data_IF_613864154586
#
_entry.id   IF_613864154586
#
_cell.length_a   1.000
_cell.length_b   1.000
_cell.length_c   1.000
_cell.angle_alpha   90.00
_cell.angle_beta   90.00
_cell.angle_gamma   90.00
#
_symmetry.space_group_name_H-M   'P 1'
#
loop_
_entity.id
_entity.type
_entity.pdbx_description
1 polymer ?
#
# COMPACT_ATOMS: atom_id res chain seq x y z
N UNK A 1 27.45 12.23 1.11
CA UNK A 1 26.52 12.33 1.04
C UNK A 1 25.57 10.78 1.38
N UNK A 2 25.60 9.93 0.68
CA UNK A 2 25.24 8.41 1.07
C UNK A 2 25.04 8.08 2.64
N UNK A 3 26.09 8.09 3.39
CA UNK A 3 26.34 7.70 4.64
C UNK A 3 25.73 8.51 5.61
N UNK A 4 25.11 10.07 5.14
CA UNK A 4 24.74 10.85 6.33
C UNK A 4 23.34 10.55 6.83
N UNK A 5 22.64 10.06 5.86
CA UNK A 5 20.89 10.12 6.21
C UNK A 5 21.14 8.58 7.31
N UNK A 6 21.90 7.71 7.11
CA UNK A 6 21.53 6.46 8.18
C UNK A 6 22.04 6.81 9.24
N UNK A 7 22.76 7.87 9.83
CA UNK A 7 23.12 7.87 11.25
C UNK A 7 22.83 9.30 11.76
N UNK A 8 21.90 10.11 11.37
CA UNK A 8 21.09 11.08 12.31
C UNK A 8 20.13 10.47 12.60
N UNK A 9 20.38 11.15 14.17
CA UNK A 9 19.41 10.61 15.21
C UNK A 9 18.06 11.52 15.16
N UNK A 10 17.11 11.07 15.70
CA UNK A 10 16.21 11.85 15.70
C UNK A 10 16.04 13.03 16.21
N UNK A 11 15.96 14.10 15.46
CA UNK A 11 15.88 15.75 16.22
C UNK A 11 14.56 16.14 16.75
N UNK A 12 14.78 16.19 18.25
CA UNK A 12 13.34 16.61 18.92
C UNK A 12 13.23 18.04 18.70
N UNK A 13 11.82 18.37 18.72
CA UNK A 13 11.48 19.71 18.66
C UNK A 13 12.11 20.76 19.57
N UNK A 14 12.84 21.71 19.17
CA UNK A 14 13.24 22.66 19.65
C UNK A 14 14.89 22.24 20.14
N UNK A 15 15.64 21.02 19.80
CA UNK A 15 16.90 20.63 19.81
C UNK A 15 17.58 21.06 18.26
N UNK A 16 18.45 20.97 18.71
CA UNK A 16 19.46 21.30 17.38
C UNK A 16 19.26 23.15 16.94
N UNK A 17 19.66 23.22 15.80
CA UNK A 17 19.54 24.42 14.75
C UNK A 17 17.94 24.24 13.85
N UNK A 18 18.03 22.89 13.58
CA UNK A 18 17.18 23.18 12.62
C UNK A 18 15.20 22.53 13.92
N UNK A 19 15.70 22.03 14.69
CA UNK A 19 14.57 21.68 15.50
C UNK A 19 14.42 23.14 16.56
N UNK A 20 15.11 23.98 16.41
CA UNK A 20 14.97 25.47 17.15
C UNK A 20 14.12 26.37 15.92
N UNK A 21 14.38 25.92 14.84
CA UNK A 21 13.89 26.78 13.70
C UNK A 21 12.82 26.29 13.61
N UNK A 22 12.27 25.04 13.44
CA UNK A 22 11.20 24.53 13.60
C UNK A 22 10.03 24.90 14.59
N UNK A 23 10.79 25.22 15.94
CA UNK A 23 10.05 25.38 17.00
C UNK A 23 9.49 26.92 17.18
N UNK A 24 10.75 28.36 16.50
CA UNK A 24 9.97 29.04 16.97
C UNK A 24 9.58 30.19 15.61
N UNK A 25 9.82 28.97 14.75
CA UNK A 25 9.16 29.30 13.13
C UNK A 25 9.96 30.52 12.53
N UNK A 26 10.81 30.60 12.51
CA UNK A 26 12.15 31.75 12.29
C UNK A 26 13.32 31.53 11.59
N UNK A 27 14.03 32.34 10.98
CA UNK A 27 14.99 31.54 10.10
C UNK A 27 16.26 31.71 11.80
N UNK A 28 17.24 30.36 11.39
CA UNK A 28 18.09 30.41 12.88
C UNK A 28 19.47 30.42 11.53
N UNK A 29 20.37 31.53 11.96
CA UNK A 29 21.56 31.69 11.94
C UNK A 29 22.47 31.15 12.51
N UNK A 30 23.70 30.18 12.28
CA UNK A 30 25.18 30.18 13.07
C UNK A 30 26.28 30.52 12.38
N UNK A 31 27.13 31.91 12.53
CA UNK A 31 28.24 32.20 11.78
C UNK A 31 29.50 30.87 11.90
N UNK A 32 29.62 30.64 13.35
CA UNK A 32 30.85 29.70 13.41
C UNK A 32 30.51 28.94 14.44
N UNK A 33 30.00 27.78 14.30
CA UNK A 33 29.61 26.52 14.87
C UNK A 33 30.74 26.23 16.08
N UNK A 34 31.81 26.66 15.94
CA UNK A 34 32.76 26.37 16.79
C UNK A 34 33.11 27.47 17.97
N UNK A 35 31.92 28.76 17.90
CA UNK A 35 32.45 29.54 18.51
C UNK A 35 30.80 29.80 19.06
N UNK A 36 29.84 29.21 18.83
CA UNK A 36 28.46 29.29 19.08
C UNK A 36 28.54 28.59 20.47
N UNK A 37 28.05 29.50 21.37
CA UNK A 37 27.75 28.81 22.76
C UNK A 37 26.46 27.91 23.12
N UNK A 38 25.60 27.84 22.35
CA UNK A 38 24.53 27.10 22.44
C UNK A 38 24.65 25.79 21.70
N UNK A 39 25.52 26.04 20.39
CA UNK A 39 26.00 25.06 19.54
C UNK A 39 27.07 23.67 19.54
N UNK A 40 27.79 24.69 21.07
CA UNK A 40 29.01 23.57 21.21
C UNK A 40 28.07 22.11 22.35
N UNK A 41 27.19 22.54 23.06
CA UNK A 41 26.76 22.25 23.77
C UNK A 41 25.58 20.56 23.13
N UNK A 42 25.51 20.59 21.71
CA UNK A 42 24.75 19.93 20.85
C UNK A 42 25.46 18.88 20.43
N UNK A 43 25.55 17.43 21.08
CA UNK A 43 25.94 15.95 20.32
C UNK A 43 25.96 16.29 18.96
N UNK A 44 25.09 16.50 18.43
CA UNK A 44 24.95 16.91 16.72
C UNK A 44 25.70 17.77 16.23
N UNK A 45 26.61 18.42 16.67
CA UNK A 45 27.78 19.18 16.12
C UNK A 45 28.99 18.61 15.66
N UNK A 46 29.29 17.54 16.70
CA UNK A 46 30.30 16.37 16.18
C UNK A 46 29.90 15.50 14.77
N UNK A 47 28.88 15.69 14.63
CA UNK A 47 28.01 14.83 12.95
C UNK A 47 28.59 15.79 12.19
N UNK A 48 27.99 17.23 12.28
CA UNK A 48 28.03 18.27 11.24
C UNK A 48 29.70 18.61 11.32
N UNK A 49 30.51 18.71 11.72
CA UNK A 49 31.95 18.78 11.93
C UNK A 49 32.61 18.06 10.96
N UNK A 50 32.29 16.52 11.57
CA UNK A 50 33.28 15.40 10.42
C UNK A 50 32.57 15.93 8.96
N UNK A 51 31.08 16.68 8.91
CA UNK A 51 31.04 16.68 7.25
C UNK A 51 32.06 18.12 6.90
N UNK A 52 32.48 18.56 7.62
CA UNK A 52 33.06 20.08 7.17
C UNK A 52 32.64 21.09 7.54
N UNK A 53 31.31 21.12 7.95
CA UNK A 53 30.65 22.42 8.14
C UNK A 53 30.99 23.38 9.31
N UNK A 54 31.12 24.67 8.66
CA UNK A 54 31.88 25.68 9.91
C UNK A 54 30.50 26.86 10.19
N UNK A 55 29.77 26.84 9.22
CA UNK A 55 28.47 27.64 9.33
C UNK A 55 26.90 27.11 9.08
N UNK A 56 26.21 27.55 9.48
CA UNK A 56 24.57 27.12 9.51
C UNK A 56 23.47 28.11 9.10
N UNK A 57 22.73 28.08 7.77
CA UNK A 57 21.41 28.62 7.65
C UNK A 57 20.20 27.51 7.71
N UNK A 58 19.36 27.85 8.76
CA UNK A 58 18.23 27.14 8.56
C UNK A 58 17.09 27.82 8.79
N UNK A 59 15.69 27.22 7.56
CA UNK A 59 14.73 27.87 7.40
C UNK A 59 13.80 26.83 8.02
N UNK A 60 12.38 27.46 8.28
CA UNK A 60 11.52 26.21 8.59
C UNK A 60 10.80 26.36 7.16
N UNK A 61 10.29 25.06 6.73
CA UNK A 61 9.28 24.98 5.57
C UNK A 61 8.05 25.25 6.37
N UNK A 62 7.20 26.78 5.87
CA UNK A 62 5.98 26.72 6.54
C UNK A 62 5.16 26.51 5.93
N UNK A 63 3.78 26.23 6.26
CA UNK A 63 2.59 25.99 4.85
C UNK A 63 1.01 26.48 5.59
N UNK A 64 0.50 27.83 5.27
CA UNK A 64 -0.22 28.34 6.20
C UNK A 64 0.38 28.65 7.75
N UNK A 65 1.11 28.93 8.21
CA UNK A 65 1.68 29.22 9.25
C UNK A 65 2.07 27.71 10.45
N UNK A 66 2.26 26.62 9.91
CA UNK A 66 2.03 25.40 10.05
C UNK A 66 3.56 24.46 9.79
N UNK A 67 4.73 24.81 10.55
CA UNK A 67 5.89 23.92 9.99
C UNK A 67 5.88 22.65 9.61
N UNK A 68 6.05 22.16 8.73
CA UNK A 68 6.24 21.02 8.08
C UNK A 68 7.47 20.70 8.14
N UNK A 69 8.77 21.31 8.13
CA UNK A 69 9.89 20.64 8.33
C UNK A 69 10.96 22.08 8.60
N UNK A 70 12.20 21.85 7.86
CA UNK A 70 13.01 22.96 7.77
C UNK A 70 14.33 22.63 6.83
N UNK A 71 14.64 23.12 6.17
CA UNK A 71 15.73 23.50 4.92
C UNK A 71 16.59 23.73 5.77
N UNK A 72 18.46 22.95 6.07
CA UNK A 72 19.37 23.71 6.54
C UNK A 72 20.21 23.71 5.43
N UNK A 73 21.36 24.92 5.04
CA UNK A 73 22.16 25.03 4.15
C UNK A 73 23.33 24.84 5.14
N UNK A 74 24.82 24.50 4.84
CA UNK A 74 26.31 24.15 5.37
C UNK A 74 26.70 25.33 4.62
N UNK A 75 27.94 25.73 5.43
CA UNK A 75 28.93 26.63 4.55
C UNK A 75 30.55 25.74 5.54
N UNK A 76 31.34 25.56 4.65
CA UNK A 76 32.63 24.97 5.31
C UNK A 76 33.58 26.11 5.74
N UNK A 77 33.42 27.58 5.23
CA UNK A 77 33.65 28.24 5.91
C UNK A 77 33.19 29.25 7.25
N UNK A 78 33.47 29.52 8.60
CA UNK A 78 32.63 30.57 9.33
C UNK A 78 32.44 31.90 8.14
N UNK A 79 31.28 32.30 8.51
CA UNK A 79 30.24 33.43 7.14
C UNK A 79 28.78 33.69 8.20
N UNK A 80 29.08 35.15 8.20
CA UNK A 80 27.19 35.26 7.89
C UNK A 80 26.81 35.01 7.17
N UNK A 81 25.20 35.08 7.18
CA UNK A 81 24.48 35.07 5.95
C UNK A 81 23.99 36.58 6.06
N UNK A 82 23.78 36.92 4.47
CA UNK A 82 23.03 37.78 4.49
C UNK A 82 21.25 37.58 4.53
N UNK A 83 20.98 39.19 4.68
CA UNK A 83 19.38 39.30 4.60
C UNK A 83 18.98 38.75 3.46
N UNK A 84 19.85 39.01 2.28
CA UNK A 84 19.23 38.53 1.22
C UNK A 84 19.31 37.08 0.66
N UNK A 85 20.34 36.10 1.41
CA UNK A 85 20.29 34.37 1.23
C UNK A 85 18.94 33.98 2.25
N UNK A 86 19.06 35.18 3.32
CA UNK A 86 17.67 34.10 4.18
C UNK A 86 16.87 34.34 3.35
N UNK A 87 16.26 35.73 2.70
CA UNK A 87 15.42 35.93 2.24
C UNK A 87 15.27 34.71 0.90
N UNK A 88 16.38 34.48 0.03
CA UNK A 88 16.39 33.41 -0.68
C UNK A 88 15.70 31.92 -0.18
N UNK A 89 16.77 31.88 0.38
CA UNK A 89 16.24 30.18 1.18
C UNK A 89 14.91 30.47 2.38
N UNK A 90 13.73 31.40 2.43
CA UNK A 90 12.54 31.50 3.08
C UNK A 90 11.59 31.22 1.74
N UNK A 91 12.11 32.15 0.30
CA UNK A 91 11.39 31.98 -0.86
C UNK A 91 11.57 30.35 -1.43
N UNK A 92 12.37 29.64 -1.67
CA UNK A 92 12.96 28.19 -1.40
C UNK A 92 12.02 27.43 -0.29
N UNK A 93 12.15 27.53 0.83
CA UNK A 93 11.09 26.97 1.70
C UNK A 93 9.88 26.86 1.34
N UNK A 94 9.54 28.02 0.78
CA UNK A 94 7.86 28.25 0.50
C UNK A 94 7.45 27.43 -0.86
N UNK A 95 8.31 27.39 -1.44
CA UNK A 95 8.28 26.53 -3.06
C UNK A 95 8.09 24.97 -2.30
N UNK A 96 8.92 24.57 -1.69
CA UNK A 96 8.80 22.94 -1.02
C UNK A 96 7.99 23.22 -0.23
N UNK A 97 7.19 23.75 0.43
CA UNK A 97 6.15 23.77 1.16
C UNK A 97 4.78 23.15 0.38
N UNK A 98 4.94 24.16 -0.67
CA UNK A 98 4.06 24.01 -1.63
C UNK A 98 3.59 22.47 -2.19
N UNK A 99 5.32 22.33 -2.54
CA UNK A 99 5.06 20.62 -3.08
C UNK A 99 4.88 19.92 -2.72
N UNK A 100 5.39 19.87 -1.38
CA UNK A 100 5.15 18.66 -0.43
C UNK A 100 3.19 18.52 0.14
N UNK A 101 2.63 19.76 0.26
CA UNK A 101 1.45 19.87 0.38
C UNK A 101 0.78 19.71 -0.60
N UNK A 102 1.02 19.54 -2.12
CA UNK A 102 0.18 18.47 -3.36
C UNK A 102 0.96 17.23 -3.35
N UNK A 103 1.37 16.89 -2.67
CA UNK A 103 1.81 15.59 -2.64
C UNK A 103 0.90 14.73 -1.57
N UNK A 104 1.16 15.65 -0.51
CA UNK A 104 -0.24 15.12 0.60
C UNK A 104 -1.26 15.25 -0.04
N UNK A 105 -1.63 16.28 -0.85
CA UNK A 105 -3.23 16.30 -1.06
C UNK A 105 -3.55 15.32 -1.93
N UNK A 106 -2.60 14.68 -2.62
CA UNK A 106 -2.90 13.75 -3.65
C UNK A 106 -2.68 12.99 -3.28
N UNK A 107 -2.24 12.16 -2.43
CA UNK A 107 -2.24 11.08 -1.56
C UNK A 107 -3.31 11.03 -0.68
N UNK A 108 -3.82 11.88 -0.07
CA UNK A 108 -4.96 12.29 0.97
C UNK A 108 -6.31 11.37 0.13
N UNK A 109 -5.66 12.16 -1.34
CA UNK A 109 -7.39 12.11 -2.34
C UNK A 109 -7.76 10.90 -2.50
N UNK A 110 -6.46 10.17 -3.30
CA UNK A 110 -6.62 8.71 -3.28
C UNK A 110 -6.58 7.70 -2.76
N UNK A 111 -6.11 8.08 -1.34
CA UNK A 111 -6.76 7.32 0.07
C UNK A 111 -8.45 7.36 0.28
N UNK A 112 -9.07 8.66 -0.01
CA UNK A 112 -10.71 8.84 0.22
C UNK A 112 -11.19 8.14 -1.18
N UNK A 113 -10.61 8.47 -1.92
CA UNK A 113 -11.59 7.37 -3.48
C UNK A 113 -11.49 6.21 -3.06
N UNK A 114 -10.04 5.46 -3.08
CA UNK A 114 -10.21 4.16 -2.19
C UNK A 114 -10.73 3.67 -1.45
N UNK A 115 -11.24 4.41 -0.42
CA UNK A 115 -11.96 3.84 0.97
C UNK A 115 -13.79 3.84 0.05
N UNK A 116 -13.85 4.94 -0.66
CA UNK A 116 -15.11 4.90 -1.23
C UNK A 116 -15.66 3.69 -2.00
N UNK A 117 -14.58 3.31 -2.55
CA UNK A 117 -14.86 1.94 -3.08
C UNK A 117 -14.89 1.06 -2.63
N UNK A 118 -13.87 0.67 -1.85
CA UNK A 118 -13.87 -0.44 -0.50
C UNK A 118 -15.40 -0.41 -0.08
N UNK A 119 -16.15 0.57 0.73
CA UNK A 119 -17.59 1.25 1.53
C UNK A 119 -18.37 0.48 0.51
N UNK A 120 -18.59 0.96 -0.92
CA UNK A 120 -18.85 0.34 -2.06
C UNK A 120 -19.29 -1.39 -2.15
N UNK A 121 -17.73 -1.98 -1.90
CA UNK A 121 -18.05 -3.36 -2.25
C UNK A 121 -18.41 -3.84 -0.70
N UNK A 122 -17.90 -3.48 0.08
CA UNK A 122 -18.95 -3.54 1.44
C UNK A 122 -20.44 -4.02 1.25
N UNK A 123 -20.72 -2.77 1.06
CA UNK A 123 -22.47 -2.24 0.84
C UNK A 123 -23.02 -3.54 -0.34
N UNK A 124 -22.21 -4.05 -1.27
CA UNK A 124 -22.28 -5.12 -2.15
C UNK A 124 -22.35 -6.63 -1.49
N UNK A 125 -21.37 -6.83 -0.54
CA UNK A 125 -21.31 -7.83 0.36
C UNK A 125 -22.82 -8.36 0.89
N UNK A 126 -23.42 -7.09 2.03
CA UNK A 126 -24.42 -7.01 2.24
C UNK A 126 -26.01 -7.61 1.48
N UNK A 127 -25.35 -7.68 0.33
CA UNK A 127 -26.55 -8.33 -0.76
C UNK A 127 -26.22 -9.75 -1.37
N UNK A 128 -24.93 -10.18 -0.77
CA UNK A 128 -24.78 -11.80 -0.93
C UNK A 128 -24.69 -12.18 0.63
N UNK A 129 -25.38 -13.14 1.56
CA UNK A 129 -25.86 -13.11 2.88
C UNK A 129 -24.17 -14.03 2.61
N UNK A 130 -23.57 -14.68 1.89
CA UNK A 130 -22.70 -15.85 2.27
C UNK A 130 -21.13 -14.86 1.78
N UNK A 131 -21.11 -13.55 1.97
CA UNK A 131 -19.77 -12.78 1.69
C UNK A 131 -19.66 -12.34 2.89
N UNK A 132 -20.51 -11.81 4.06
CA UNK A 132 -19.97 -11.35 5.03
C UNK A 132 -18.54 -11.47 5.32
N UNK A 133 -18.01 -10.38 5.82
CA UNK A 133 -16.28 -10.46 5.97
C UNK A 133 -15.27 -11.26 5.12
N UNK A 134 -16.20 -11.61 3.65
CA UNK A 134 -15.26 -12.60 2.67
C UNK A 134 -14.11 -11.41 2.10
N UNK A 135 -14.37 -10.16 1.99
CA UNK A 135 -13.59 -9.43 1.62
C UNK A 135 -12.10 -9.02 2.77
N UNK A 136 -12.34 -9.21 4.07
CA UNK A 136 -11.47 -8.85 4.78
C UNK A 136 -10.46 -10.31 5.04
N UNK A 137 -11.15 -11.48 4.88
CA UNK A 137 -10.68 -12.54 5.23
C UNK A 137 -9.41 -13.13 4.13
N UNK A 138 -10.12 -12.93 2.73
CA UNK A 138 -8.99 -12.91 1.63
C UNK A 138 -8.13 -11.75 1.35
N UNK A 139 -8.07 -10.82 1.76
CA UNK A 139 -6.99 -9.16 1.82
C UNK A 139 -5.66 -10.25 3.22
N UNK A 140 -6.46 -10.45 4.46
CA UNK A 140 -5.44 -11.12 4.88
C UNK A 140 -4.60 -12.38 4.69
N UNK A 141 -5.18 -13.61 4.10
CA UNK A 141 -4.94 -14.36 3.01
C UNK A 141 -3.88 -13.65 2.20
N UNK A 142 -4.18 -13.30 1.24
CA UNK A 142 -3.61 -12.55 -0.01
C UNK A 142 -2.26 -11.86 0.31
N UNK A 143 -2.23 -11.00 2.15
CA UNK A 143 -1.70 -10.08 2.59
C UNK A 143 0.18 -11.44 2.82
N UNK A 144 -0.72 -12.24 3.68
CA UNK A 144 -0.10 -13.76 4.38
C UNK A 144 1.24 -14.02 3.10
N UNK A 145 0.60 -14.35 2.11
CA UNK A 145 1.00 -14.99 0.99
C UNK A 145 2.62 -14.54 0.76
N UNK A 146 1.82 -12.96 0.02
CA UNK A 146 2.78 -11.99 -0.21
C UNK A 146 3.97 -11.77 -0.14
N UNK A 147 3.78 -11.37 1.35
CA UNK A 147 4.53 -11.38 2.63
C UNK A 147 6.04 -12.11 2.87
N UNK A 148 5.08 -13.62 2.87
CA UNK A 148 6.14 -14.88 2.78
C UNK A 148 6.94 -14.69 1.49
N UNK A 149 6.46 -14.57 0.22
CA UNK A 149 7.07 -14.48 -1.44
C UNK A 149 7.67 -13.73 -1.06
N UNK A 150 7.94 -12.58 0.18
CA UNK A 150 9.22 -11.56 -0.50
C UNK A 150 8.79 -10.31 -1.37
N UNK A 151 7.40 -10.09 -1.84
CA UNK A 151 6.80 -9.42 -2.36
C UNK A 151 7.56 -7.40 -1.53
N UNK A 152 7.74 -6.79 -2.63
CA UNK A 152 7.85 -5.79 -2.13
C UNK A 152 6.42 -4.48 -1.59
N UNK A 153 6.77 -3.50 -1.12
CA UNK A 153 5.50 -2.70 -0.02
C UNK A 153 5.01 -2.05 -1.38
N UNK A 154 4.95 -2.15 -2.37
CA UNK A 154 4.43 -1.50 -3.41
C UNK A 154 3.53 -2.54 -4.03
N UNK A 155 4.03 -3.74 -4.09
CA UNK A 155 3.39 -4.84 -4.99
C UNK A 155 2.09 -5.42 -3.58
N UNK A 156 2.76 -5.07 -2.29
CA UNK A 156 1.54 -5.81 -1.31
C UNK A 156 0.77 -4.55 -1.34
N UNK A 157 0.44 -3.12 -1.41
CA UNK A 157 -0.42 -2.21 -1.48
C UNK A 157 -1.11 -2.29 -2.58
N UNK A 158 -0.80 -2.75 -3.78
CA UNK A 158 -1.39 -3.33 -5.10
C UNK A 158 -2.32 -4.47 -4.83
N UNK A 159 -2.06 -5.36 -4.45
CA UNK A 159 -2.56 -6.73 -3.71
C UNK A 159 -3.61 -6.44 -3.02
N UNK A 160 -3.50 -5.67 -2.13
CA UNK A 160 -4.30 -5.41 -1.26
C UNK A 160 -5.28 -4.65 -1.82
N UNK A 161 -5.02 -3.80 -2.49
CA UNK A 161 -6.37 -2.70 -3.11
C UNK A 161 -6.84 -3.98 -3.97
N UNK A 162 -6.37 -4.80 -5.14
CA UNK A 162 -6.92 -5.94 -5.73
C UNK A 162 -7.84 -7.02 -4.80
N UNK A 163 -7.47 -7.44 -3.55
CA UNK A 163 -8.40 -8.13 -2.40
C UNK A 163 -9.07 -7.51 -2.37
N UNK A 164 -9.37 -6.09 -1.86
CA UNK A 164 -10.49 -5.31 -1.36
C UNK A 164 -11.77 -5.19 -2.55
N UNK A 165 -11.24 -5.04 -3.87
CA UNK A 165 -12.16 -4.55 -4.43
C UNK A 165 -12.78 -5.41 -5.44
N UNK A 166 -11.67 -6.89 -5.50
CA UNK A 166 -11.75 -8.15 -6.80
C UNK A 166 -13.25 -8.56 -7.12
N UNK A 167 -14.18 -8.39 -6.77
CA UNK A 167 -15.62 -8.68 -6.86
C UNK A 167 -16.26 -7.38 -7.00
N UNK A 168 -15.81 -6.44 -6.94
CA UNK A 168 -16.71 -4.94 -7.02
C UNK A 168 -17.67 -5.24 -8.43
N UNK A 169 -17.40 -6.01 -9.25
CA UNK A 169 -18.03 -5.78 -10.75
C UNK A 169 -19.26 -6.74 -10.53
N UNK A 170 -19.33 -7.53 -9.47
CA UNK A 170 -20.97 -8.20 -8.91
C UNK A 170 -21.63 -7.05 -9.22
N UNK A 171 -21.79 -6.20 -9.09
CA UNK A 171 -22.69 -4.90 -8.81
C UNK A 171 -23.42 -5.15 -10.18
N UNK A 172 -22.77 -5.52 -11.12
CA UNK A 172 -23.64 -5.71 -12.72
C UNK A 172 -24.95 -7.02 -12.75
N UNK A 173 -24.48 -7.91 -11.79
CA UNK A 173 -25.18 -8.88 -11.68
C UNK A 173 -26.17 -8.86 -10.88
N UNK A 174 -27.80 -9.40 -11.49
CA UNK A 174 -28.92 -9.48 -10.84
C UNK A 174 -29.23 -10.41 -10.20
N UNK A 175 -29.84 -9.41 -8.81
CA UNK A 175 -30.07 -10.52 -7.10
C UNK A 175 -30.46 -12.03 -7.25
N UNK A 176 -31.61 -11.93 -8.23
CA UNK A 176 -31.66 -13.37 -8.64
C UNK A 176 -30.79 -14.28 -9.12
N UNK A 177 -30.03 -13.95 -9.63
CA UNK A 177 -29.09 -14.91 -10.10
C UNK A 177 -27.88 -14.88 -8.82
N UNK A 178 -27.79 -14.00 -8.79
CA UNK A 178 -26.81 -13.61 -6.89
C UNK A 178 -27.12 -14.95 -5.94
N UNK A 179 -28.39 -14.25 -5.82
CA UNK A 179 -28.83 -15.14 -4.61
C UNK A 179 -29.64 -16.38 -4.79
N UNK A 180 -29.42 -17.05 -6.29
CA UNK A 180 -30.35 -18.07 -6.67
C UNK A 180 -29.84 -19.17 -5.74
N UNK A 181 -31.26 -19.76 -5.28
CA UNK A 181 -30.83 -21.09 -4.19
C UNK A 181 -31.42 -22.07 -5.85
N UNK A 182 -30.01 -23.08 -5.47
CA UNK A 182 -29.58 -24.33 -6.33
C UNK A 182 -28.59 -23.81 -7.41
N UNK A 183 -28.39 -25.06 -8.28
CA UNK A 183 -27.78 -24.86 -9.38
C UNK A 183 -27.72 -23.87 -10.14
N UNK A 184 -26.21 -22.87 -10.74
CA UNK A 184 -26.53 -22.24 -11.59
C UNK A 184 -27.35 -22.82 -13.24
N UNK A 185 -27.68 -22.38 -14.80
CA UNK A 185 -27.79 -22.74 -15.47
C UNK A 185 -26.37 -22.24 -16.30
N UNK A 186 -25.98 -22.83 -17.64
CA UNK A 186 -25.04 -22.21 -18.40
C UNK A 186 -24.78 -20.90 -18.76
N UNK A 187 -26.49 -19.97 -18.74
CA UNK A 187 -26.53 -18.40 -19.22
C UNK A 187 -26.31 -17.38 -18.15
N UNK A 188 -26.64 -18.12 -16.47
CA UNK A 188 -26.54 -17.20 -15.48
C UNK A 188 -25.26 -17.43 -14.74
N UNK A 189 -24.64 -18.49 -14.62
CA UNK A 189 -23.10 -18.84 -14.75
C UNK A 189 -21.73 -18.18 -16.11
N UNK A 190 -22.38 -17.85 -17.04
CA UNK A 190 -21.96 -17.07 -18.01
C UNK A 190 -22.11 -15.33 -16.98
N UNK A 191 -23.23 -15.19 -16.76
CA UNK A 191 -23.23 -13.59 -16.44
C UNK A 191 -22.39 -13.49 -14.93
N UNK A 192 -22.05 -14.73 -14.28
CA UNK A 192 -21.24 -14.31 -12.96
C UNK A 192 -19.82 -14.18 -13.42
N UNK A 193 -19.72 -15.07 -14.35
CA UNK A 193 -17.94 -15.10 -14.86
C UNK A 193 -17.29 -13.83 -15.64
N UNK A 194 -18.70 -12.83 -16.02
CA UNK A 194 -18.15 -11.95 -16.51
C UNK A 194 -17.77 -10.98 -15.45
N UNK A 195 -18.38 -11.39 -13.89
CA UNK A 195 -17.66 -9.78 -12.69
C UNK A 195 -16.23 -9.34 -12.75
N UNK A 196 -15.38 -10.26 -13.27
CA UNK A 196 -14.01 -9.90 -13.19
C UNK A 196 -13.58 -8.91 -14.61
N UNK A 197 -14.56 -8.77 -15.25
CA UNK A 197 -14.35 -8.26 -16.59
C UNK A 197 -14.43 -6.74 -16.64
N UNK A 198 -16.45 -6.93 -15.86
CA UNK A 198 -17.07 -5.86 -15.41
C UNK A 198 -16.12 -5.38 -14.39
N UNK A 199 -15.51 -5.69 -13.26
CA UNK A 199 -14.86 -5.06 -12.15
C UNK A 199 -13.91 -4.07 -12.72
N UNK A 200 -12.98 -4.70 -13.83
CA UNK A 200 -11.62 -4.55 -14.33
C UNK A 200 -12.56 -2.78 -15.15
N UNK A 201 -13.49 -2.66 -15.40
CA UNK A 201 -14.17 -2.08 -16.68
C UNK A 201 -14.40 -0.74 -15.75
N UNK A 202 -15.29 -0.80 -14.16
CA UNK A 202 -15.61 0.00 -13.50
C UNK A 202 -14.67 0.50 -12.99
N UNK A 203 -13.12 0.02 -12.05
CA UNK A 203 -12.26 0.55 -11.53
C UNK A 203 -10.89 1.21 -13.30
N UNK A 204 -11.68 0.75 -14.38
CA UNK A 204 -10.56 1.52 -15.62
C UNK A 204 -10.56 3.25 -15.38
N UNK A 205 -11.23 3.47 -15.18
CA UNK A 205 -11.12 5.31 -15.46
C UNK A 205 -10.03 5.85 -14.12
N UNK A 206 -10.02 4.71 -13.02
CA UNK A 206 -8.82 5.08 -11.74
C UNK A 206 -7.95 5.23 -11.88
N UNK A 207 -6.74 5.93 -12.99
CA UNK A 207 -5.40 5.62 -13.15
C UNK A 207 -4.76 5.37 -12.10
N UNK A 208 -4.63 5.33 -10.82
CA UNK A 208 -4.42 5.33 -9.11
C UNK A 208 -4.63 3.64 -9.06
N UNK A 209 -5.15 3.15 -9.57
CA UNK A 209 -5.74 2.10 -9.50
C UNK A 209 -5.18 0.86 -10.88
N UNK A 210 -4.68 1.35 -12.08
CA UNK A 210 -4.33 1.19 -13.00
C UNK A 210 -3.54 -0.56 -13.06
N UNK A 211 -2.55 -0.40 -12.28
CA UNK A 211 -1.82 -1.71 -12.00
C UNK A 211 -2.83 -2.63 -10.92
N UNK A 212 -3.79 -2.39 -10.82
CA UNK A 212 -5.22 -3.49 -9.81
C UNK A 212 -6.13 -4.19 -10.96
N UNK A 213 -5.79 -3.14 -11.97
CA UNK A 213 -6.77 -3.74 -13.05
C UNK A 213 -6.54 -5.15 -13.56
N UNK A 214 -4.84 -5.66 -13.71
CA UNK A 214 -5.28 -6.78 -14.18
C UNK A 214 -5.31 -7.92 -13.32
N UNK A 215 -5.10 -7.85 -12.35
CA UNK A 215 -5.26 -8.31 -10.74
C UNK A 215 -6.52 -8.93 -10.59
N UNK A 216 -7.92 -7.92 -10.48
CA UNK A 216 -8.78 -7.76 -10.28
C UNK A 216 -9.76 -8.71 -11.88
N UNK A 217 -9.22 -8.49 -12.97
CA UNK A 217 -9.49 -9.00 -14.63
C UNK A 217 -9.41 -10.42 -14.55
N UNK A 218 -8.37 -11.38 -13.93
CA UNK A 218 -7.39 -12.47 -14.13
C UNK A 218 -7.66 -13.20 -12.12
N UNK A 219 -8.31 -13.08 -11.33
CA UNK A 219 -8.51 -13.52 -9.96
C UNK A 219 -9.05 -14.68 -10.29
N UNK A 220 -9.63 -15.33 -11.48
CA UNK A 220 -10.50 -16.39 -11.62
C UNK A 220 -9.56 -17.52 -12.34
N UNK A 221 -8.75 -16.86 -13.33
CA UNK A 221 -7.59 -17.35 -13.93
C UNK A 221 -7.35 -18.70 -13.55
N UNK A 222 -6.92 -19.64 -13.71
CA UNK A 222 -6.51 -21.15 -13.19
C UNK A 222 -4.92 -21.02 -13.48
N UNK A 223 -4.26 -21.85 -13.47
CA UNK A 223 -2.65 -21.94 -13.89
C UNK A 223 -2.67 -23.13 -14.19
N UNK A 224 -3.69 -24.10 -14.98
CA UNK A 224 -3.64 -24.57 -16.32
C UNK A 224 -4.31 -24.09 -17.35
N UNK A 225 -4.90 -23.16 -17.09
CA UNK A 225 -5.48 -21.68 -18.26
C UNK A 225 -6.79 -22.56 -18.71
N UNK A 226 -7.68 -23.15 -17.74
CA UNK A 226 -8.82 -23.22 -17.86
C UNK A 226 -9.54 -22.54 -17.04
N UNK A 227 -9.22 -21.77 -16.55
CA UNK A 227 -9.95 -20.28 -15.70
C UNK A 227 -10.71 -19.07 -16.93
N UNK A 228 -11.20 -18.36 -16.40
CA UNK A 228 -11.61 -17.28 -16.92
C UNK A 228 -11.29 -15.52 -16.59
N UNK A 229 -11.12 -14.77 -17.71
CA UNK A 229 -12.02 -14.62 -18.71
C UNK A 229 -11.23 -14.92 -19.69
N UNK A 230 -9.96 -14.79 -19.77
CA UNK A 230 -9.05 -14.69 -21.02
C UNK A 230 -8.05 -16.04 -21.03
N UNK A 231 -8.74 -16.98 -20.62
CA UNK A 231 -8.01 -18.45 -20.35
C UNK A 231 -6.37 -18.40 -20.46
N UNK A 232 -5.90 -17.43 -19.57
CA UNK A 232 -4.43 -17.44 -19.27
C UNK A 232 -3.76 -18.26 -18.54
N UNK A 233 -2.56 -18.95 -19.12
CA UNK A 233 -1.62 -20.40 -18.31
C UNK A 233 -0.66 -20.06 -17.59
N UNK A 234 -0.79 -20.16 -16.94
CA UNK A 234 0.98 -20.42 -15.88
C UNK A 234 1.46 -18.82 -15.78
N UNK A 235 2.38 -18.85 -15.98
CA UNK A 235 3.47 -17.40 -15.57
C UNK A 235 2.83 -16.35 -16.37
N UNK A 236 1.42 -16.31 -17.29
CA UNK A 236 1.03 -15.41 -17.94
C UNK A 236 -0.02 -14.74 -17.14
N UNK A 237 -0.37 -15.28 -16.09
CA UNK A 237 -1.57 -14.56 -15.17
C UNK A 237 -0.37 -13.85 -14.28
N UNK A 238 -1.15 -13.08 -14.02
CA UNK A 238 -0.03 -11.87 -13.11
C UNK A 238 -0.21 -12.51 -11.76
N UNK A 239 1.11 -12.52 -11.00
CA UNK A 239 1.61 -13.17 -9.90
C UNK A 239 0.35 -12.64 -8.88
N UNK A 240 0.09 -11.62 -8.30
CA UNK A 240 -0.77 -10.77 -7.66
C UNK A 240 -1.99 -11.24 -7.76
N UNK A 241 -2.38 -11.70 -9.09
CA UNK A 241 -3.89 -12.83 -9.58
C UNK A 241 -3.57 -13.38 -8.47
N UNK A 242 -2.47 -14.71 -9.07
CA UNK A 242 -2.57 -16.37 -8.60
C UNK A 242 -2.61 -16.01 -7.17
N UNK A 243 -2.03 -15.48 -6.60
CA UNK A 243 -1.73 -14.61 -5.32
C UNK A 243 -3.22 -14.79 -4.35
N UNK A 244 -4.53 -14.20 -5.41
CA UNK A 244 -5.38 -13.76 -5.07
C UNK A 244 -6.59 -14.95 -5.21
N UNK A 245 -6.13 -15.40 -6.09
CA UNK A 245 -6.89 -16.78 -6.86
C UNK A 245 -7.02 -17.86 -5.39
N UNK A 246 -5.98 -18.01 -5.16
CA UNK A 246 -5.34 -18.98 -4.04
C UNK A 246 -6.25 -18.43 -2.69
N UNK A 247 -6.11 -17.26 -2.07
CA UNK A 247 -6.60 -16.95 -1.56
C UNK A 247 -8.04 -16.53 -1.30
N UNK A 248 -8.97 -16.35 -2.35
CA UNK A 248 -10.19 -16.12 -2.35
C UNK A 248 -10.24 -17.91 -2.73
N UNK A 249 -9.88 -19.11 -2.78
CA UNK A 249 -10.52 -20.55 -3.18
C UNK A 249 -10.39 -20.91 -1.74
N UNK A 250 -9.29 -20.54 -0.92
CA UNK A 250 -9.07 -20.87 0.48
C UNK A 250 -10.39 -20.17 1.73
N UNK A 251 -10.51 -19.12 1.19
CA UNK A 251 -11.83 -18.63 1.95
C UNK A 251 -13.04 -19.40 1.32
N UNK A 252 -13.12 -19.64 0.11
CA UNK A 252 -14.47 -20.26 -0.59
C UNK A 252 -15.16 -21.38 0.62
N UNK A 253 -13.20 -22.19 0.66
CA UNK A 253 -14.01 -23.45 0.82
C UNK A 253 -13.59 -23.40 3.15
N UNK A 254 -13.45 -22.93 3.74
CA UNK A 254 -13.54 -22.91 5.02
C UNK A 254 -15.07 -21.93 5.51
N UNK A 255 -15.48 -21.21 4.39
CA UNK A 255 -16.83 -20.51 4.55
C UNK A 255 -17.94 -21.28 4.31
N UNK A 256 -19.22 -21.04 5.47
CA UNK A 256 -20.18 -21.93 5.25
C UNK A 256 -21.06 -21.29 4.03
N UNK A 257 -21.54 -22.30 3.38
CA UNK A 257 -22.24 -22.03 1.91
C UNK A 257 -23.41 -22.54 1.75
N UNK A 258 -24.92 -22.23 1.86
CA UNK A 258 -25.94 -23.38 1.31
C UNK A 258 -25.82 -24.45 0.75
N UNK A 259 -25.10 -24.89 -0.18
CA UNK A 259 -24.83 -25.68 -0.95
C UNK A 259 -23.47 -26.84 -0.62
N UNK A 260 -22.58 -26.13 0.21
CA UNK A 260 -21.44 -27.05 0.67
C UNK A 260 -20.85 -26.62 2.31
N UNK A 261 -20.76 -27.80 2.59
CA UNK A 261 -20.53 -27.81 4.24
C UNK A 261 -18.76 -27.03 4.12
N UNK A 262 -18.54 -26.32 4.85
CA UNK A 262 -17.11 -25.62 5.10
C UNK A 262 -16.36 -27.26 5.04
N UNK A 263 -14.47 -26.74 5.20
CA UNK A 263 -14.25 -27.88 4.89
C UNK A 263 -12.68 -27.53 6.02
N UNK A 264 -12.45 -28.64 6.71
CA UNK A 264 -11.55 -28.59 8.23
C UNK A 264 -10.50 -27.91 7.10
N UNK A 265 -9.19 -27.04 8.45
CA UNK A 265 -8.76 -27.05 7.72
C UNK A 265 -7.23 -27.76 6.80
N UNK A 266 -7.37 -29.30 7.46
CA UNK A 266 -6.48 -30.25 7.38
C UNK A 266 -7.65 -30.33 5.67
N UNK A 267 -8.72 -30.59 5.53
CA UNK A 267 -9.50 -30.83 3.87
C UNK A 267 -8.67 -29.96 3.10
N UNK A 268 -8.69 -28.26 3.30
CA UNK A 268 -8.39 -27.54 2.89
C UNK A 268 -6.97 -27.49 2.61
N UNK A 269 -6.43 -27.88 3.30
CA UNK A 269 -4.50 -27.58 2.74
C UNK A 269 -4.70 -28.96 1.63
N UNK A 270 -5.44 -30.15 2.34
CA UNK A 270 -5.11 -31.23 1.35
C UNK A 270 -5.81 -30.64 -0.64
N UNK A 271 -6.54 -30.03 -0.35
CA UNK A 271 -7.18 -29.43 -1.40
C UNK A 271 -6.18 -28.44 -2.09
N UNK A 272 -5.89 -27.52 -1.34
CA UNK A 272 -5.07 -26.32 -2.10
C UNK A 272 -3.73 -27.30 -2.60
N UNK A 273 -2.66 -28.42 -2.18
CA UNK A 273 -1.92 -29.61 -2.57
C UNK A 273 -2.49 -30.02 -3.32
N UNK A 274 -3.24 -30.90 -3.81
CA UNK A 274 -4.28 -31.49 -4.71
C UNK A 274 -4.28 -30.83 -5.99
N UNK A 275 -4.51 -29.23 -6.04
CA UNK A 275 -4.54 -28.53 -6.96
C UNK A 275 -3.46 -27.65 -7.13
N UNK A 276 -2.35 -27.97 -7.09
CA UNK A 276 -0.88 -27.23 -6.98
C UNK A 276 -0.61 -27.39 -8.54
N UNK A 277 -0.23 -26.82 -9.38
CA UNK A 277 -0.44 -27.07 -10.98
C UNK A 277 -1.16 -27.09 -12.27
N UNK A 278 -2.89 -27.70 -10.90
CA UNK A 278 -3.74 -26.98 -12.54
C UNK A 278 -4.71 -25.55 -11.75
N UNK A 279 -5.53 -25.81 -10.44
CA UNK A 279 -5.59 -24.52 -10.39
C UNK A 279 -5.04 -23.41 -9.43
N UNK A 280 -3.74 -23.69 -8.63
CA UNK A 280 -3.14 -22.85 -8.07
C UNK A 280 -1.99 -22.95 -8.64
N UNK A 281 -1.28 -21.94 -8.36
CA UNK A 281 0.55 -21.83 -8.84
C UNK A 281 1.25 -22.50 -8.12
N UNK A 282 2.21 -23.64 -8.00
CA UNK A 282 3.06 -24.40 -7.54
C UNK A 282 3.49 -23.91 -6.24
N UNK A 283 4.51 -22.89 -6.58
CA UNK A 283 5.01 -22.03 -5.28
C UNK A 283 3.96 -21.47 -4.62
N UNK A 284 3.14 -20.80 -4.87
CA UNK A 284 2.25 -20.39 -4.20
C UNK A 284 0.95 -20.54 -3.21
N UNK A 285 0.96 -22.36 -3.77
CA UNK A 285 0.13 -23.21 -2.95
C UNK A 285 1.36 -23.58 -1.90
N UNK A 286 2.31 -23.91 -2.15
CA UNK A 286 3.30 -24.45 -1.13
C UNK A 286 3.96 -23.25 0.23
N UNK A 287 3.56 -22.17 -0.17
CA UNK A 287 4.20 -21.20 0.45
C UNK A 287 2.86 -21.02 1.45
N UNK A 288 1.30 -21.09 1.06
CA UNK A 288 -0.02 -20.71 1.71
C UNK A 288 0.31 -22.05 2.81
N UNK A 289 0.10 -23.03 1.91
CA UNK A 289 0.45 -24.50 2.61
C UNK A 289 1.10 -24.27 4.33
N UNK A 290 2.32 -23.93 4.19
CA UNK A 290 3.50 -23.85 4.97
C UNK A 290 3.08 -22.59 5.93
N UNK A 291 2.28 -21.44 5.26
CA UNK A 291 1.81 -20.57 6.65
C UNK A 291 0.67 -20.78 7.26
N UNK A 292 -0.34 -21.51 6.63
CA UNK A 292 -1.79 -22.59 7.66
C UNK A 292 -1.06 -23.13 8.68
N UNK A 293 -0.28 -24.49 8.18
CA UNK A 293 0.19 -25.11 9.41
C UNK A 293 1.19 -24.74 10.25
N UNK A 294 2.12 -23.14 10.56
CA UNK A 294 2.40 -22.10 11.25
C UNK A 294 1.59 -21.51 12.06
N UNK A 295 0.33 -21.43 11.72
CA UNK A 295 -0.94 -20.37 12.08
C UNK A 295 -2.45 -21.45 12.21
N UNK A 296 -2.60 -22.39 12.63
CA UNK A 296 -3.86 -22.79 12.57
C UNK A 296 -5.10 -22.61 12.87
N UNK A 297 -5.10 -20.67 13.38
CA UNK A 297 -5.75 -20.16 13.46
C UNK A 297 -5.74 -18.55 12.61
N UNK A 298 -5.12 -18.87 11.36
CA UNK A 298 -5.69 -17.81 10.57
C UNK A 298 -6.79 -18.14 9.67
#
# INVERSE_FOLDING_TARGET
>A
GKNMIRRLPEIRIGEAISGRAFKIQKAVTVADIDKDPVVREMNLVRIIRREGARSILSVPILFQGKPLGVISTYCRRPRTFTPKEINLMRVFASYVAAILREAEHHRQMHLTYFNTISTLVLTLETRDPYTQGHTERVTKYSMLIGARMGLSQEDLNTLRYAAEIHDIGKISIPDFILNKPGKLNKLERTMIELHPVKGAQIIGPLEFLKNVIPIVRHHHERFDGTGYPDGLKGNRIPLLARILACADSYDAMISERPYKSRLTLKEAIAEIRRNAGTQFDPKIAAAFVKILKQNPQV
#
